data_IF_389587590607
#
_entry.id   IF_389587590607
#
_cell.length_a   1.000
_cell.length_b   1.000
_cell.length_c   1.000
_cell.angle_alpha   90.00
_cell.angle_beta   90.00
_cell.angle_gamma   90.00
#
_symmetry.space_group_name_H-M   'P 1'
#
loop_
_entity.id
_entity.type
_entity.pdbx_description
1 polymer ?
#
# COMPACT_ATOMS: atom_id res chain seq x y z
N UNK A 1 8.39 -44.73 29.05
CA UNK A 1 7.41 -43.94 28.27
C UNK A 1 6.90 -44.95 27.23
N UNK A 2 6.41 -45.58 27.32
CA UNK A 2 6.02 -45.81 26.03
C UNK A 2 4.84 -44.94 25.28
N UNK A 3 5.07 -44.75 24.13
CA UNK A 3 4.11 -43.90 23.24
C UNK A 3 3.27 -44.78 22.23
N UNK A 4 2.13 -44.76 22.24
CA UNK A 4 1.40 -45.77 22.08
C UNK A 4 1.36 -45.73 20.48
N UNK A 5 1.05 -46.99 19.83
CA UNK A 5 1.49 -46.48 18.29
C UNK A 5 -0.32 -46.98 17.71
N UNK A 6 -1.15 -46.92 18.16
CA UNK A 6 -2.53 -47.47 17.59
C UNK A 6 -3.06 -46.32 17.71
N UNK A 7 -3.01 -44.75 16.97
CA UNK A 7 -3.90 -44.64 15.82
C UNK A 7 -3.41 -43.87 14.49
N UNK A 8 -3.22 -44.65 13.93
CA UNK A 8 -2.91 -44.49 12.49
C UNK A 8 -3.77 -44.96 11.89
N UNK A 9 -5.20 -45.14 11.80
CA UNK A 9 -5.98 -46.06 10.87
C UNK A 9 -6.12 -45.74 9.50
N UNK A 10 -5.58 -46.53 8.58
CA UNK A 10 -5.67 -46.25 7.30
C UNK A 10 -7.02 -45.36 6.96
N UNK A 11 -7.57 -44.33 6.70
CA UNK A 11 -8.43 -44.29 6.52
C UNK A 11 -8.96 -45.08 4.42
N UNK A 12 -10.06 -45.88 4.59
CA UNK A 12 -9.89 -45.81 2.88
C UNK A 12 -11.30 -45.09 2.59
N UNK A 13 -10.30 -44.06 2.52
CA UNK A 13 -11.39 -42.73 2.02
C UNK A 13 -10.91 -42.90 0.43
N UNK A 14 -11.91 -43.30 -0.12
CA UNK A 14 -11.84 -43.02 -1.30
C UNK A 14 -11.31 -41.62 -1.94
N UNK A 15 -10.30 -41.31 -2.77
CA UNK A 15 -9.82 -39.82 -3.47
C UNK A 15 -11.10 -39.27 -3.73
N UNK A 16 -11.42 -38.28 -3.55
CA UNK A 16 -12.30 -37.70 -3.54
C UNK A 16 -12.35 -37.13 -5.58
N UNK A 17 -13.28 -36.87 -6.26
CA UNK A 17 -12.85 -36.77 -7.67
C UNK A 17 -14.30 -35.64 -8.17
N UNK A 18 -13.47 -34.33 -9.00
CA UNK A 18 -13.91 -33.10 -9.51
C UNK A 18 -13.95 -32.92 -10.97
N UNK A 19 -14.43 -32.45 -11.80
CA UNK A 19 -15.17 -32.53 -12.80
C UNK A 19 -15.20 -31.07 -13.16
N UNK A 20 -13.86 -30.81 -14.59
CA UNK A 20 -14.45 -29.28 -14.67
C UNK A 20 -15.43 -29.40 -15.51
N UNK A 21 -16.63 -27.74 -15.74
CA UNK A 21 -17.61 -27.75 -15.75
C UNK A 21 -17.23 -27.07 -16.83
N UNK A 22 -17.36 -27.33 -18.09
CA UNK A 22 -17.71 -25.80 -19.27
C UNK A 22 -18.27 -24.73 -19.01
N UNK A 23 -18.60 -23.48 -19.04
CA UNK A 23 -19.51 -22.64 -19.32
C UNK A 23 -19.88 -22.23 -20.11
N UNK A 24 -19.78 -22.55 -21.07
CA UNK A 24 -20.51 -22.66 -22.34
C UNK A 24 -20.13 -23.74 -23.10
N UNK A 25 -21.72 -24.14 -23.31
CA UNK A 25 -21.65 -25.77 -23.85
C UNK A 25 -21.23 -26.04 -25.27
N UNK A 26 -19.81 -26.25 -25.35
CA UNK A 26 -18.96 -26.79 -26.15
C UNK A 26 -19.48 -28.53 -25.71
N UNK A 27 -20.39 -28.89 -26.83
CA UNK A 27 -20.84 -30.67 -27.43
C UNK A 27 -19.22 -30.87 -27.69
N UNK A 28 -18.03 -30.84 -27.04
CA UNK A 28 -16.63 -31.95 -27.30
C UNK A 28 -16.81 -32.81 -26.62
N UNK A 29 -16.73 -33.68 -27.78
CA UNK A 29 -15.77 -35.16 -27.70
C UNK A 29 -14.53 -34.62 -26.82
N UNK A 30 -14.33 -34.90 -25.91
CA UNK A 30 -12.78 -34.23 -25.24
C UNK A 30 -12.46 -35.60 -24.47
N UNK A 31 -10.75 -35.29 -23.71
CA UNK A 31 -10.42 -36.59 -23.10
C UNK A 31 -10.09 -35.38 -21.96
N UNK A 32 -10.69 -36.22 -20.54
CA UNK A 32 -10.60 -35.21 -19.51
C UNK A 32 -9.18 -35.85 -18.82
N UNK A 33 -7.97 -35.28 -18.63
CA UNK A 33 -7.05 -35.70 -17.71
C UNK A 33 -7.20 -35.27 -16.36
N UNK A 34 -6.31 -36.22 -15.08
CA UNK A 34 -6.30 -35.98 -13.95
C UNK A 34 -5.20 -35.17 -13.60
N UNK A 35 -5.62 -34.33 -12.72
CA UNK A 35 -4.94 -32.93 -12.32
C UNK A 35 -4.97 -33.07 -10.41
N UNK A 36 -4.20 -32.91 -9.42
CA UNK A 36 -4.18 -32.46 -8.44
C UNK A 36 -4.78 -31.45 -8.32
N UNK A 37 -5.56 -31.14 -7.62
CA UNK A 37 -6.73 -30.03 -6.88
C UNK A 37 -6.28 -29.60 -5.67
N UNK A 38 -5.82 -28.52 -5.19
CA UNK A 38 -6.21 -27.52 -3.68
C UNK A 38 -7.07 -26.39 -4.11
N UNK A 39 -7.68 -26.65 -3.27
CA UNK A 39 -8.65 -25.28 -2.10
C UNK A 39 -8.15 -25.00 -1.47
N UNK A 40 -7.51 -23.80 -0.80
CA UNK A 40 -7.24 -23.26 0.14
C UNK A 40 -7.55 -22.28 0.66
N UNK A 41 -7.88 -21.88 1.54
CA UNK A 41 -7.95 -20.90 2.50
C UNK A 41 -6.86 -19.89 3.20
N UNK A 42 -6.14 -18.97 2.86
CA UNK A 42 -5.14 -18.39 3.83
C UNK A 42 -5.65 -17.38 4.40
N UNK A 43 -5.40 -17.56 5.78
CA UNK A 43 -5.92 -16.37 6.51
C UNK A 43 -4.72 -15.30 6.87
N UNK A 44 -4.31 -13.82 6.41
CA UNK A 44 -3.43 -13.25 7.16
C UNK A 44 -4.06 -12.61 8.42
N UNK A 45 -2.84 -12.57 9.04
CA UNK A 45 -3.42 -11.68 10.47
C UNK A 45 -1.82 -11.39 11.05
N UNK A 46 -1.03 -10.58 10.40
CA UNK A 46 -0.26 -9.70 10.95
C UNK A 46 -0.18 -8.83 11.77
N UNK A 47 0.01 -9.55 13.22
CA UNK A 47 -0.37 -7.96 14.37
C UNK A 47 0.58 -6.84 14.34
N UNK A 48 1.76 -7.06 13.69
CA UNK A 48 2.70 -5.88 13.40
C UNK A 48 2.75 -4.97 12.47
N UNK A 49 1.92 -5.23 11.44
CA UNK A 49 0.93 -4.06 10.68
C UNK A 49 -0.37 -4.22 11.27
N UNK A 50 -1.29 -4.74 11.48
CA UNK A 50 -2.33 -4.69 11.80
C UNK A 50 -3.43 -4.83 10.44
N UNK A 51 -2.71 -5.71 9.64
CA UNK A 51 -2.90 -6.52 8.31
C UNK A 51 -4.24 -7.91 8.75
N UNK A 52 -5.27 -7.90 8.11
CA UNK A 52 -6.06 -8.76 8.29
C UNK A 52 -6.73 -8.97 6.59
N UNK A 53 -6.57 -9.98 6.11
CA UNK A 53 -7.19 -10.58 4.77
C UNK A 53 -7.29 -12.20 4.90
N UNK A 54 -8.31 -12.32 4.29
CA UNK A 54 -8.31 -13.74 4.11
C UNK A 54 -8.72 -13.83 2.54
N UNK A 55 -7.92 -15.03 1.65
CA UNK A 55 -7.77 -15.28 0.51
C UNK A 55 -8.23 -16.75 0.56
N UNK A 56 -8.92 -16.56 -1.17
CA UNK A 56 -8.94 -18.32 -0.99
C UNK A 56 -8.20 -18.34 -2.62
N UNK A 57 -7.95 -19.96 -2.48
CA UNK A 57 -6.95 -20.11 -4.05
C UNK A 57 -7.55 -21.55 -4.29
N UNK A 58 -8.24 -21.78 -5.92
CA UNK A 58 -8.10 -22.82 -6.20
C UNK A 58 -7.48 -23.04 -7.18
N UNK A 59 -6.50 -24.18 -6.99
CA UNK A 59 -5.23 -24.38 -7.99
C UNK A 59 -5.14 -25.72 -8.45
N UNK A 60 -4.69 -25.86 -9.37
CA UNK A 60 -4.46 -27.35 -10.45
C UNK A 60 -2.97 -27.40 -10.57
N UNK A 61 -2.76 -29.01 -10.56
CA UNK A 61 -1.34 -29.30 -10.84
C UNK A 61 -1.43 -30.50 -11.96
N UNK A 62 -0.65 -30.53 -12.96
CA UNK A 62 -0.74 -31.94 -13.57
C UNK A 62 0.61 -33.14 -12.98
N UNK A 63 -0.53 -34.00 -12.92
CA UNK A 63 0.24 -35.39 -11.88
C UNK A 63 1.27 -36.35 -12.96
N UNK A 64 2.41 -36.17 -12.36
CA UNK A 64 4.03 -36.45 -12.94
C UNK A 64 4.26 -37.80 -11.88
N UNK A 65 5.41 -38.34 -12.69
CA UNK A 65 6.32 -39.45 -11.46
C UNK A 65 7.57 -38.69 -10.92
N UNK A 66 7.54 -38.63 -9.44
CA UNK A 66 8.46 -37.75 -9.21
C UNK A 66 7.76 -36.52 -8.66
N UNK A 67 6.84 -35.77 -9.31
CA UNK A 67 6.21 -34.37 -8.81
C UNK A 67 6.16 -33.99 -7.07
N UNK A 68 5.96 -35.04 -6.23
CA UNK A 68 6.43 -35.12 -4.89
C UNK A 68 7.84 -34.37 -4.58
N UNK A 69 8.37 -34.04 -5.47
CA UNK A 69 9.96 -33.95 -5.03
C UNK A 69 10.33 -32.96 -5.64
N UNK A 70 9.69 -32.60 -6.54
CA UNK A 70 9.74 -31.02 -8.16
C UNK A 70 9.73 -29.88 -6.67
N UNK A 71 10.83 -29.10 -6.92
CA UNK A 71 10.21 -27.43 -6.68
C UNK A 71 8.96 -26.87 -7.32
N UNK A 72 7.70 -26.92 -7.23
CA UNK A 72 6.46 -26.26 -7.82
C UNK A 72 7.03 -24.82 -7.66
N UNK A 73 6.67 -24.76 -8.94
CA UNK A 73 6.87 -23.34 -9.71
C UNK A 73 5.28 -22.69 -10.41
N UNK A 74 5.21 -21.37 -10.14
CA UNK A 74 4.01 -21.04 -10.68
C UNK A 74 3.68 -21.09 -12.52
N UNK A 75 4.23 -21.34 -13.12
CA UNK A 75 4.47 -22.15 -14.20
C UNK A 75 3.48 -23.32 -14.72
N UNK A 76 3.83 -24.17 -13.20
CA UNK A 76 3.27 -25.69 -12.65
C UNK A 76 1.80 -25.40 -12.29
N UNK A 77 1.53 -24.50 -11.68
CA UNK A 77 0.48 -24.16 -11.48
C UNK A 77 -0.72 -23.73 -11.46
N UNK A 78 -1.82 -24.05 -11.83
CA UNK A 78 -3.06 -23.58 -12.93
C UNK A 78 -3.96 -22.89 -12.22
N UNK A 79 -4.25 -21.90 -12.50
CA UNK A 79 -5.57 -21.32 -11.37
C UNK A 79 -6.70 -22.21 -11.94
N UNK A 80 -7.77 -22.42 -11.26
CA UNK A 80 -9.15 -22.78 -11.30
C UNK A 80 -10.29 -22.18 -10.42
N UNK A 81 -11.48 -21.59 -11.11
CA UNK A 81 -12.32 -21.20 -10.95
C UNK A 81 -13.27 -22.43 -10.03
N UNK A 82 -13.25 -22.30 -8.99
CA UNK A 82 -14.02 -23.64 -8.11
C UNK A 82 -15.40 -23.20 -8.75
N UNK A 83 -16.23 -22.89 -9.00
CA UNK A 83 -17.87 -21.96 -9.38
C UNK A 83 -17.69 -23.10 -10.54
N UNK A 84 -16.35 -23.34 -11.59
CA UNK A 84 -16.86 -24.02 -12.71
C UNK A 84 -16.28 -25.72 -12.59
N UNK A 85 -16.27 -25.74 -11.33
CA UNK A 85 -16.53 -27.36 -10.98
C UNK A 85 -17.04 -28.38 -10.32
N UNK A 86 -17.54 -29.50 -10.97
CA UNK A 86 -18.85 -30.61 -10.95
C UNK A 86 -18.03 -31.54 -9.99
N UNK A 87 -19.07 -32.26 -9.00
CA UNK A 87 -18.78 -33.86 -8.43
C UNK A 87 -19.08 -34.83 -9.09
N UNK A 88 -20.18 -34.35 -10.23
CA UNK A 88 -20.60 -35.55 -11.26
C UNK A 88 -19.63 -35.50 -12.86
N UNK A 89 -19.63 -36.49 -13.27
CA UNK A 89 -18.19 -36.13 -14.58
C UNK A 89 -19.71 -35.97 -15.56
N UNK A 90 -19.16 -35.30 -16.67
CA UNK A 90 -20.06 -34.40 -17.84
C UNK A 90 -20.04 -35.87 -18.66
N UNK A 91 -21.33 -35.69 -19.26
CA UNK A 91 -21.56 -36.83 -20.45
C UNK A 91 -20.64 -36.13 -21.43
N UNK A 92 -20.52 -37.18 -22.06
CA UNK A 92 -19.45 -37.58 -24.02
C UNK A 92 -18.01 -37.26 -23.52
N UNK A 93 -17.13 -37.29 -22.55
CA UNK A 93 -16.49 -37.05 -22.33
C UNK A 93 -15.12 -38.33 -21.72
N UNK A 94 -14.08 -38.60 -22.51
CA UNK A 94 -13.02 -40.09 -22.11
C UNK A 94 -12.62 -39.63 -21.07
N UNK A 95 -12.27 -40.40 -20.39
CA UNK A 95 -11.22 -40.01 -18.72
C UNK A 95 -9.97 -40.53 -19.10
N UNK A 96 -8.74 -40.17 -19.07
CA UNK A 96 -7.62 -40.98 -18.81
C UNK A 96 -7.61 -41.34 -17.92
N UNK A 97 -6.34 -42.38 -17.86
CA UNK A 97 -6.07 -43.21 -16.86
C UNK A 97 -5.20 -41.97 -15.59
N UNK A 98 -5.86 -43.03 -14.50
CA UNK A 98 -5.52 -42.23 -13.18
C UNK A 98 -3.90 -42.99 -12.98
N UNK A 99 -2.85 -42.25 -12.71
CA UNK A 99 -2.01 -42.93 -12.23
C UNK A 99 -1.47 -43.72 -10.98
N UNK A 100 -1.35 -45.40 -10.83
CA UNK A 100 -1.70 -46.28 -10.18
C UNK A 100 -1.22 -45.95 -8.79
N UNK A 101 0.03 -44.85 -8.73
CA UNK A 101 0.92 -43.90 -7.57
C UNK A 101 -0.55 -43.42 -6.76
N UNK A 102 -0.71 -43.10 -7.51
CA UNK A 102 -2.20 -41.61 -6.98
C UNK A 102 -3.16 -42.36 -5.52
N UNK A 103 -2.40 -42.50 -4.33
CA UNK A 103 -3.16 -42.98 -3.62
C UNK A 103 -3.69 -42.33 -2.21
N UNK A 104 -4.12 -41.59 -1.17
CA UNK A 104 -4.58 -40.85 -0.30
C UNK A 104 -2.94 -40.57 0.33
N UNK A 105 -2.20 -41.46 0.71
CA UNK A 105 -1.13 -41.09 1.17
C UNK A 105 0.14 -39.94 0.17
N UNK A 106 -0.14 -40.31 -1.33
CA UNK A 106 0.24 -39.52 -1.96
C UNK A 106 -0.18 -37.40 -1.83
N UNK A 107 -1.57 -37.94 -1.64
CA UNK A 107 -2.42 -36.46 -1.78
C UNK A 107 -1.49 -35.83 -0.73
N UNK A 108 -1.68 -36.20 0.86
CA UNK A 108 -0.92 -35.52 2.09
C UNK A 108 0.42 -35.38 1.67
N UNK A 109 1.55 -35.67 0.84
CA UNK A 109 2.17 -35.27 0.49
C UNK A 109 2.56 -34.22 -0.30
N UNK A 110 1.36 -34.41 -1.14
CA UNK A 110 1.53 -33.09 -2.37
C UNK A 110 0.79 -31.73 -1.59
N UNK A 111 -0.39 -32.39 -0.38
CA UNK A 111 -0.55 -31.03 0.77
C UNK A 111 0.59 -30.07 1.27
N UNK A 112 1.55 -30.98 1.63
CA UNK A 112 3.01 -30.53 2.43
C UNK A 112 3.53 -29.70 1.60
N UNK A 113 3.25 -30.62 0.10
CA UNK A 113 4.58 -29.87 -0.85
C UNK A 113 3.49 -28.26 -1.62
N UNK A 114 2.10 -28.12 -1.84
CA UNK A 114 1.59 -27.20 -2.11
C UNK A 114 1.72 -26.03 -0.87
N UNK A 115 1.84 -26.55 0.81
CA UNK A 115 1.88 -25.79 1.56
C UNK A 115 3.69 -25.27 1.45
N UNK A 116 4.52 -25.93 1.29
CA UNK A 116 6.04 -25.20 0.65
C UNK A 116 5.89 -23.72 -0.18
N UNK A 117 5.06 -24.57 -1.32
CA UNK A 117 4.95 -23.67 -2.55
C UNK A 117 3.97 -22.28 -2.21
N UNK A 118 3.22 -22.58 -1.49
CA UNK A 118 2.25 -21.50 -0.89
C UNK A 118 3.59 -20.30 -0.26
N UNK A 119 4.29 -21.02 0.48
CA UNK A 119 5.34 -19.87 1.94
C UNK A 119 6.35 -19.81 0.90
N UNK A 120 6.52 -19.70 -0.03
CA UNK A 120 7.47 -19.22 -1.09
C UNK A 120 6.58 -18.14 -2.12
N UNK A 121 6.34 -18.62 -2.59
CA UNK A 121 5.58 -17.90 -3.74
C UNK A 121 4.06 -17.13 -3.54
N UNK A 122 3.31 -17.50 -2.27
CA UNK A 122 2.34 -16.73 -1.98
C UNK A 122 2.50 -15.32 -1.23
N UNK A 123 2.10 -14.35 -1.89
CA UNK A 123 2.58 -13.06 -0.92
C UNK A 123 1.76 -12.15 -1.31
N UNK A 124 1.11 -11.25 -0.28
CA UNK A 124 0.19 -9.89 -0.37
C UNK A 124 1.27 -8.56 0.22
N UNK A 125 0.79 -7.29 -0.80
CA UNK A 125 1.31 -6.38 -0.59
C UNK A 125 1.06 -5.26 -0.27
N UNK A 126 1.20 -4.73 0.85
CA UNK A 126 0.83 -3.42 1.94
C UNK A 126 1.82 -2.61 1.58
N UNK A 127 1.29 -1.25 1.77
CA UNK A 127 2.08 0.01 1.49
C UNK A 127 2.26 0.60 3.01
N UNK A 128 3.81 0.99 3.05
CA UNK A 128 4.23 1.31 4.25
C UNK A 128 4.83 3.00 3.96
N UNK A 129 4.23 3.69 5.30
CA UNK A 129 5.51 4.92 5.27
C UNK A 129 5.57 5.06 6.18
N UNK A 130 7.04 5.22 6.35
CA UNK A 130 8.38 4.90 7.59
C UNK A 130 8.39 6.18 8.31
N UNK A 131 8.29 7.31 7.62
CA UNK A 131 8.06 8.65 8.63
C UNK A 131 6.91 8.12 9.75
N UNK A 132 5.72 7.72 9.57
CA UNK A 132 4.64 7.57 10.49
C UNK A 132 4.50 5.98 11.10
N UNK A 133 5.19 5.33 10.91
CA UNK A 133 5.72 4.18 11.10
C UNK A 133 4.00 3.45 11.01
N UNK A 134 3.46 3.94 9.66
CA UNK A 134 2.07 3.23 9.44
C UNK A 134 2.00 2.46 8.33
N UNK A 135 0.95 1.51 7.93
CA UNK A 135 1.12 0.19 6.66
C UNK A 135 -0.18 0.85 6.63
N UNK A 136 -0.94 0.17 5.23
CA UNK A 136 -1.63 0.16 4.48
C UNK A 136 -3.00 -1.02 5.58
N UNK A 137 -4.09 -0.94 5.18
CA UNK A 137 -5.09 -1.56 5.70
C UNK A 137 -5.47 -2.86 3.97
N UNK A 138 -6.14 -3.68 4.48
CA UNK A 138 -6.82 -4.63 3.21
C UNK A 138 -7.68 -4.11 2.42
N UNK A 139 -6.65 -4.12 1.19
CA UNK A 139 -7.62 -3.77 -0.15
C UNK A 139 -7.36 -1.78 -0.63
N UNK A 140 -6.52 -1.36 0.55
CA UNK A 140 -6.56 -0.15 0.13
C UNK A 140 -5.34 0.84 -1.05
N UNK A 141 -6.38 1.50 -1.59
CA UNK A 141 -5.53 1.92 -2.96
C UNK A 141 -4.82 2.45 -1.66
N UNK A 142 -3.11 2.75 -3.00
CA UNK A 142 -1.94 3.18 -3.29
C UNK A 142 -2.31 5.01 -2.99
N UNK A 143 -3.04 5.43 -3.90
CA UNK A 143 -4.07 6.93 -3.24
C UNK A 143 -4.61 6.97 -1.75
N UNK A 144 -5.48 6.00 -1.59
CA UNK A 144 -6.13 6.31 -0.37
C UNK A 144 -4.66 6.15 0.71
N UNK A 145 -4.00 5.35 0.50
CA UNK A 145 -2.83 4.84 1.72
C UNK A 145 -2.14 6.78 1.88
N UNK A 146 -2.01 7.09 0.49
CA UNK A 146 -1.04 8.33 0.78
C UNK A 146 -1.78 9.29 1.23
N UNK A 147 -3.20 9.55 0.90
CA UNK A 147 -3.97 10.69 1.21
C UNK A 147 -4.20 10.50 2.68
N UNK A 148 -4.48 9.59 3.01
CA UNK A 148 -4.43 9.10 4.97
C UNK A 148 -3.20 9.38 5.72
N UNK A 149 -1.73 9.18 5.06
CA UNK A 149 -0.33 9.71 5.18
C UNK A 149 -0.59 11.50 5.21
N UNK A 150 -1.20 12.18 4.38
CA UNK A 150 -1.54 13.88 4.25
C UNK A 150 -2.17 14.22 5.72
N UNK A 151 -3.50 13.38 5.50
CA UNK A 151 -4.07 13.63 6.64
C UNK A 151 -3.21 14.24 8.01
N UNK A 152 -2.79 12.54 8.51
CA UNK A 152 -2.29 12.27 9.53
C UNK A 152 -0.36 13.60 9.54
N UNK A 153 -0.10 13.63 8.81
CA UNK A 153 1.40 14.99 8.24
C UNK A 153 0.44 16.46 8.38
N UNK A 154 -0.57 16.56 8.45
CA UNK A 154 -1.45 17.82 8.39
C UNK A 154 -0.91 18.11 9.75
N UNK A 155 -1.33 17.67 10.83
CA UNK A 155 -1.35 18.29 12.50
C UNK A 155 0.38 18.73 12.89
N UNK A 156 1.31 18.14 11.96
CA UNK A 156 3.10 17.92 12.24
C UNK A 156 3.22 19.07 11.48
N UNK A 157 2.87 19.35 10.03
CA UNK A 157 2.89 20.52 9.51
C UNK A 157 2.29 21.63 9.80
N UNK A 158 1.12 21.89 10.58
CA UNK A 158 0.39 23.25 11.09
C UNK A 158 1.53 23.45 12.50
N UNK A 159 1.95 22.69 12.74
CA UNK A 159 2.88 23.27 14.24
C UNK A 159 4.46 23.59 13.66
N UNK A 160 4.66 23.26 12.52
CA UNK A 160 6.31 23.65 11.97
C UNK A 160 5.43 24.97 11.61
N UNK A 161 4.74 24.97 10.17
CA UNK A 161 3.52 26.39 9.98
C UNK A 161 4.18 27.52 11.22
N UNK A 162 3.62 27.32 12.38
CA UNK A 162 3.57 27.80 13.52
C UNK A 162 4.37 28.41 13.90
N UNK A 163 5.49 27.23 14.27
CA UNK A 163 6.81 27.45 15.22
C UNK A 163 7.52 28.47 13.49
N UNK A 164 7.74 28.55 12.59
CA UNK A 164 7.96 29.17 11.20
C UNK A 164 7.54 30.53 11.68
N UNK A 165 6.37 31.17 11.31
CA UNK A 165 5.17 32.29 11.85
C UNK A 165 5.74 32.90 12.75
N UNK A 166 6.50 32.03 13.77
CA UNK A 166 6.93 33.24 14.85
C UNK A 166 8.49 33.30 14.29
N UNK A 167 9.31 32.80 14.08
CA UNK A 167 10.55 33.28 13.62
C UNK A 167 10.47 34.88 12.42
N UNK A 168 9.59 34.66 11.75
CA UNK A 168 9.49 35.47 10.35
C UNK A 168 8.85 37.04 11.43
N UNK A 169 7.84 36.71 12.38
CA UNK A 169 7.19 37.64 13.35
C UNK A 169 8.55 38.64 13.94
N UNK A 170 9.44 37.77 14.39
CA UNK A 170 10.89 38.27 15.27
C UNK A 170 11.01 38.82 14.24
N UNK A 171 11.80 38.13 12.89
CA UNK A 171 12.59 38.82 11.90
C UNK A 171 11.54 40.30 11.57
N UNK A 172 10.31 40.55 11.53
CA UNK A 172 9.97 41.46 11.25
C UNK A 172 9.87 42.43 12.18
N UNK A 173 9.96 42.09 13.89
CA UNK A 173 10.61 43.07 14.83
C UNK A 173 11.88 43.50 14.94
N UNK A 174 12.35 43.12 14.45
CA UNK A 174 13.78 43.46 14.22
C UNK A 174 14.29 44.30 13.29
N UNK A 175 13.45 44.16 12.07
CA UNK A 175 13.43 45.25 11.21
C UNK A 175 12.75 46.48 11.56
N UNK A 176 12.05 45.93 12.39
CA UNK A 176 11.01 47.43 12.95
C UNK A 176 11.71 48.19 13.99
N UNK A 177 12.38 47.38 14.82
CA UNK A 177 13.64 48.22 15.76
C UNK A 177 14.42 49.39 15.26
N UNK A 178 14.95 48.18 13.87
CA UNK A 178 16.61 48.80 13.31
C UNK A 178 15.71 50.16 12.11
N UNK A 179 14.37 50.23 12.06
CA UNK A 179 14.17 51.44 10.71
C UNK A 179 13.41 52.91 11.82
N UNK A 180 12.81 52.39 13.18
CA UNK A 180 12.12 53.08 14.07
C UNK A 180 12.74 53.85 15.16
N UNK A 181 13.24 53.03 15.51
CA UNK A 181 14.09 53.68 16.67
C UNK A 181 15.13 54.84 16.26
N UNK A 182 15.81 54.82 14.67
CA UNK A 182 16.14 56.40 14.58
C UNK A 182 15.86 57.28 14.34
N UNK A 183 14.74 58.36 14.59
CA UNK A 183 14.05 59.22 14.43
C UNK A 183 14.31 60.21 15.61
N UNK A 184 14.51 61.39 15.40
CA UNK A 184 14.91 62.81 16.50
C UNK A 184 12.96 62.90 16.24
N UNK A 185 12.26 62.78 17.62
CA UNK A 185 10.99 63.39 17.39
C UNK A 185 10.30 65.05 17.18
N UNK A 186 11.13 65.88 17.08
CA UNK A 186 11.45 66.93 16.96
C UNK A 186 11.13 67.77 15.22
N UNK A 187 11.48 66.61 14.37
CA UNK A 187 11.00 66.97 13.17
C UNK A 187 9.55 66.90 12.48
N UNK A 188 8.94 67.53 11.77
CA UNK A 188 7.36 67.51 11.37
C UNK A 188 7.38 66.15 10.44
N UNK A 189 8.88 66.29 9.54
CA UNK A 189 8.86 65.65 8.51
C UNK A 189 9.39 64.15 8.25
N UNK A 190 10.02 64.00 9.98
CA UNK A 190 10.21 62.59 10.67
C UNK A 190 8.92 61.79 11.10
N UNK A 191 7.68 62.75 11.64
CA UNK A 191 6.61 61.64 12.44
C UNK A 191 5.87 61.11 11.27
N UNK A 192 5.60 62.25 10.16
CA UNK A 192 5.35 61.31 8.57
C UNK A 192 5.65 60.16 8.58
N UNK A 193 7.00 60.34 7.81
CA UNK A 193 7.73 59.20 7.75
C UNK A 193 7.68 58.11 8.60
N UNK A 194 7.81 58.14 9.57
CA UNK A 194 7.96 57.34 10.86
C UNK A 194 5.96 57.05 10.67
N UNK A 195 5.30 57.50 10.93
CA UNK A 195 3.52 56.84 10.97
C UNK A 195 3.46 56.13 9.30
N UNK A 196 4.02 56.38 8.25
CA UNK A 196 4.02 55.77 6.89
C UNK A 196 4.63 54.41 7.10
N UNK A 197 6.08 54.50 7.94
CA UNK A 197 6.61 53.12 8.26
C UNK A 197 5.96 52.15 9.21
N UNK A 198 5.41 52.52 9.63
CA UNK A 198 4.40 51.50 10.53
C UNK A 198 3.31 51.32 9.86
N UNK A 199 2.65 52.09 9.18
CA UNK A 199 1.93 51.41 8.47
C UNK A 199 2.08 49.82 7.28
N UNK A 200 3.62 50.56 6.76
CA UNK A 200 4.33 49.19 6.11
C UNK A 200 4.40 48.25 7.33
N UNK A 201 5.21 48.40 8.31
CA UNK A 201 5.46 47.18 9.03
C UNK A 201 3.52 46.34 9.44
N UNK A 202 2.59 47.60 9.34
CA UNK A 202 1.49 46.37 9.74
C UNK A 202 1.06 45.78 8.55
N UNK A 203 1.27 46.54 7.16
CA UNK A 203 0.79 45.65 6.22
C UNK A 203 1.31 44.22 6.10
N UNK A 204 3.15 44.58 6.07
CA UNK A 204 3.64 43.45 5.99
C UNK A 204 3.37 42.49 6.55
N UNK A 205 2.78 42.87 8.43
CA UNK A 205 2.63 41.52 9.22
C UNK A 205 1.62 40.88 8.68
N UNK A 206 0.26 41.84 8.32
CA UNK A 206 -1.11 41.15 7.66
C UNK A 206 -0.98 39.86 6.75
N UNK A 207 0.29 40.85 5.65
CA UNK A 207 0.19 39.62 4.69
C UNK A 207 1.22 38.87 4.98
N UNK A 208 2.11 38.78 6.09
CA UNK A 208 2.87 37.22 6.34
C UNK A 208 1.93 36.85 7.21
N UNK A 209 0.77 36.96 8.12
CA UNK A 209 0.32 36.14 8.72
C UNK A 209 -0.93 35.08 7.95
N UNK A 210 -1.30 35.95 6.78
CA UNK A 210 -2.46 35.52 5.84
C UNK A 210 -1.79 34.63 5.02
N UNK A 211 -0.42 34.50 4.33
CA UNK A 211 0.40 33.47 3.94
C UNK A 211 0.67 32.23 4.80
N UNK A 212 0.71 32.21 6.14
CA UNK A 212 0.71 31.33 6.92
C UNK A 212 -0.94 30.61 7.03
N UNK A 213 -1.95 31.12 7.26
CA UNK A 213 -3.26 31.11 7.50
C UNK A 213 -3.61 30.34 5.98
N UNK A 214 -2.93 30.68 4.88
CA UNK A 214 -3.63 30.17 3.29
C UNK A 214 -2.57 29.17 3.18
N UNK A 215 -1.78 28.83 3.57
CA UNK A 215 -0.29 27.86 3.37
C UNK A 215 -1.16 26.24 2.87
N UNK A 216 -1.90 26.11 2.80
CA UNK A 216 -2.37 24.70 2.30
C UNK A 216 -3.33 25.16 0.73
N UNK A 217 -3.24 26.45 0.70
CA UNK A 217 -3.92 27.09 -0.70
C UNK A 217 -2.35 27.62 -1.65
N UNK A 218 -1.87 28.09 -0.95
CA UNK A 218 -0.19 27.78 -1.88
C UNK A 218 0.45 27.08 -2.37
N UNK A 219 0.10 26.14 -1.78
CA UNK A 219 1.15 25.06 -1.96
C UNK A 219 0.57 24.42 -3.96
N UNK A 220 -0.71 24.50 -4.30
CA UNK A 220 -1.32 24.83 -5.51
C UNK A 220 -0.84 25.64 -6.68
N UNK A 221 -0.36 26.73 -5.90
CA UNK A 221 -0.27 28.04 -7.06
C UNK A 221 1.39 27.57 -7.21
N UNK A 222 1.39 26.76 -8.27
CA UNK A 222 3.03 26.64 -8.46
C UNK A 222 3.51 28.49 -9.76
N UNK A 223 3.16 28.95 -9.69
CA UNK A 223 2.94 30.59 -10.48
C UNK A 223 4.24 31.29 -10.02
N UNK A 224 5.35 31.54 -11.11
CA UNK A 224 6.55 31.96 -10.67
C UNK A 224 6.80 33.03 -9.67
N UNK A 225 7.34 32.71 -8.65
CA UNK A 225 7.78 33.80 -7.61
C UNK A 225 8.67 34.72 -8.38
N UNK A 226 8.16 36.14 -9.28
CA UNK A 226 9.13 36.85 -9.45
C UNK A 226 9.89 37.66 -7.94
N UNK A 227 11.49 37.96 -7.89
CA UNK A 227 12.09 38.55 -7.11
C UNK A 227 11.04 40.20 -7.13
N UNK A 228 11.07 40.86 -6.11
CA UNK A 228 10.78 42.53 -6.07
C UNK A 228 11.73 42.70 -6.99
N UNK A 229 10.64 44.02 -7.61
CA UNK A 229 11.47 44.85 -8.45
C UNK A 229 11.93 46.29 -7.45
N UNK A 230 12.69 46.70 -7.77
CA UNK A 230 13.76 48.05 -7.09
C UNK A 230 13.13 48.89 -6.46
N UNK A 231 12.54 48.93 -5.06
CA UNK A 231 11.93 50.12 -4.21
C UNK A 231 12.63 50.73 -3.30
N UNK A 232 12.00 51.76 -2.39
CA UNK A 232 13.09 52.10 -1.28
C UNK A 232 13.35 51.19 -0.43
N UNK A 233 14.75 51.41 -0.01
CA UNK A 233 15.43 49.92 0.71
C UNK A 233 14.63 49.47 2.20
N UNK A 234 13.78 50.39 2.61
CA UNK A 234 12.56 49.66 3.76
C UNK A 234 11.78 48.54 2.76
N UNK A 235 10.92 49.20 1.45
CA UNK A 235 9.83 48.71 0.87
C UNK A 235 11.12 47.14 0.48
N UNK A 236 11.87 47.03 -0.03
CA UNK A 236 12.97 46.09 -0.51
C UNK A 236 13.18 45.15 0.45
N UNK A 237 13.00 45.69 2.11
CA UNK A 237 13.61 44.69 2.74
C UNK A 237 12.18 43.97 3.03
N UNK A 238 11.00 44.48 3.15
CA UNK A 238 9.37 43.78 3.73
C UNK A 238 9.62 42.99 2.99
N UNK A 239 9.54 43.63 0.88
CA UNK A 239 9.20 42.38 0.14
C UNK A 239 10.15 41.33 0.42
N UNK A 240 11.52 41.55 0.52
CA UNK A 240 12.05 40.33 0.94
C UNK A 240 11.69 39.56 1.71
N UNK A 241 11.30 39.98 2.67
CA UNK A 241 10.72 39.31 3.78
C UNK A 241 9.97 38.34 3.56
N UNK A 242 8.32 39.34 3.07
CA UNK A 242 7.50 38.61 2.63
C UNK A 242 8.33 37.16 1.42
N UNK A 243 8.82 37.53 0.61
CA UNK A 243 9.28 36.45 -0.66
C UNK A 243 10.11 35.51 0.13
N UNK A 244 10.72 35.44 1.41
CA UNK A 244 11.33 34.79 2.19
C UNK A 244 10.45 33.81 2.97
N UNK A 245 9.43 34.26 3.42
CA UNK A 245 8.51 33.41 3.82
C UNK A 245 7.47 32.50 3.04
N UNK A 246 7.37 33.53 1.86
CA UNK A 246 6.48 32.12 1.08
C UNK A 246 7.69 30.79 0.45
N UNK A 247 9.02 31.21 0.28
CA UNK A 247 9.33 30.40 0.06
C UNK A 247 9.52 29.44 1.04
N UNK A 248 9.79 29.48 2.27
CA UNK A 248 9.48 28.91 3.29
C UNK A 248 8.60 27.83 3.80
N UNK A 249 7.47 28.73 3.53
CA UNK A 249 6.00 27.82 3.73
C UNK A 249 6.34 26.75 2.50
N UNK A 250 6.06 27.10 1.53
CA UNK A 250 6.33 25.90 0.09
C UNK A 250 7.28 25.20 0.43
N UNK A 251 8.30 25.43 1.39
CA UNK A 251 9.48 24.84 1.59
C UNK A 251 8.84 23.61 2.68
N UNK A 252 7.80 23.83 3.48
CA UNK A 252 7.63 22.76 4.37
C UNK A 252 6.33 22.26 4.14
N UNK A 253 5.74 23.01 2.80
CA UNK A 253 4.66 22.02 2.84
C UNK A 253 5.20 20.98 1.36
N UNK A 254 5.71 20.93 0.83
CA UNK A 254 6.68 20.27 -0.47
C UNK A 254 7.18 19.33 0.70
N UNK A 255 8.11 19.07 2.07
CA UNK A 255 8.57 18.56 2.30
C UNK A 255 7.83 17.02 3.46
N UNK A 256 6.80 17.89 3.42
CA UNK A 256 5.46 16.81 3.83
C UNK A 256 4.55 16.34 3.14
N UNK A 257 4.36 17.14 2.25
CA UNK A 257 4.54 16.09 0.85
C UNK A 257 4.63 14.71 0.01
N UNK A 258 6.33 14.93 0.21
CA UNK A 258 7.53 14.21 -0.32
C UNK A 258 7.80 13.16 0.44
N UNK A 259 7.57 13.18 1.82
CA UNK A 259 7.29 12.48 3.31
C UNK A 259 6.15 11.36 3.00
N UNK A 260 5.13 11.80 2.54
CA UNK A 260 3.35 11.31 2.55
C UNK A 260 3.51 10.50 1.61
N UNK A 261 4.45 10.88 0.02
CA UNK A 261 4.39 10.11 -1.02
C UNK A 261 5.64 8.81 -0.59
N UNK A 262 6.28 9.50 0.13
CA UNK A 262 7.89 8.47 0.92
C UNK A 262 7.04 7.39 0.85
N UNK A 263 6.45 6.07 0.44
CA UNK A 263 5.66 5.04 0.34
C UNK A 263 6.47 3.63 -0.23
N UNK A 264 6.56 2.94 0.74
CA UNK A 264 7.27 1.34 -0.20
C UNK A 264 6.68 0.78 0.04
N UNK A 265 6.67 -0.42 -0.62
CA UNK A 265 6.18 -1.74 -0.69
C UNK A 265 6.23 -2.63 0.86
N UNK A 266 5.47 -3.30 1.80
CA UNK A 266 6.13 -4.36 2.00
C UNK A 266 5.35 -6.00 1.79
N UNK A 267 5.99 -6.50 1.87
CA UNK A 267 5.46 -8.17 1.48
C UNK A 267 5.38 -8.76 2.20
N UNK A 268 4.00 -9.29 2.55
CA UNK A 268 3.65 -10.53 3.67
C UNK A 268 3.31 -11.77 3.29
N UNK A 269 4.12 -12.43 3.70
CA UNK A 269 4.17 -14.27 3.31
C UNK A 269 2.82 -14.85 4.58
N UNK A 270 2.29 -15.52 4.48
CA UNK A 270 1.40 -16.54 5.06
C UNK A 270 2.35 -17.20 6.06
N UNK A 271 1.95 -17.86 7.20
CA UNK A 271 2.66 -19.01 7.78
C UNK A 271 1.87 -20.33 7.67
N UNK A 272 2.19 -20.92 7.98
CA UNK A 272 2.28 -22.37 7.93
C UNK A 272 1.05 -22.94 8.47
N UNK A 273 0.53 -22.04 9.78
CA UNK A 273 -0.72 -22.34 10.84
C UNK A 273 -1.78 -21.24 9.90
N UNK A 274 -1.79 -20.12 8.94
CA UNK A 274 -2.80 -19.75 8.63
C UNK A 274 -3.07 -20.36 7.44
N UNK A 275 -2.53 -21.45 7.12
CA UNK A 275 -3.16 -22.13 5.28
C UNK A 275 -4.02 -23.06 5.53
N UNK A 276 -4.95 -23.23 5.25
CA UNK A 276 -6.42 -23.94 5.21
C UNK A 276 -6.86 -24.60 4.25
N UNK A 277 -6.24 -26.31 3.96
CA UNK A 277 -7.12 -26.81 3.07
C UNK A 277 -8.46 -27.45 3.58
N UNK A 278 -9.28 -26.59 2.28
CA UNK A 278 -10.67 -26.71 2.38
C UNK A 278 -11.04 -28.33 1.65
N UNK A 279 -10.15 -28.28 0.15
CA UNK A 279 -10.31 -29.39 -0.60
C UNK A 279 -8.42 -29.86 -1.10
N UNK A 280 -8.79 -31.13 -0.80
CA UNK A 280 -7.37 -31.84 -1.75
C UNK A 280 -8.27 -33.10 -2.58
N UNK A 281 -8.07 -32.82 -3.48
CA UNK A 281 -8.55 -34.25 -4.57
C UNK A 281 -8.01 -34.45 -5.93
N UNK A 282 -8.87 -35.27 -7.16
CA UNK A 282 -8.37 -35.23 -8.13
C UNK A 282 -9.44 -34.28 -9.26
N UNK A 283 -8.57 -33.37 -9.86
CA UNK A 283 -9.69 -32.64 -10.97
C UNK A 283 -9.34 -33.43 -12.24
N UNK A 284 -10.05 -33.71 -12.83
CA UNK A 284 -10.60 -34.06 -14.01
C UNK A 284 -10.50 -33.01 -15.22
N UNK A 285 -9.97 -32.34 -16.01
CA UNK A 285 -9.66 -31.08 -16.84
C UNK A 285 -9.31 -31.26 -18.25
N UNK A 286 -9.43 -30.69 -19.15
CA UNK A 286 -8.57 -30.66 -20.62
C UNK A 286 -7.16 -29.65 -20.29
N UNK A 287 -6.49 -30.64 -21.65
CA UNK A 287 -4.66 -30.48 -21.34
C UNK A 287 -4.27 -29.07 -21.39
N UNK A 288 -5.55 -27.63 -21.65
CA UNK A 288 -5.63 -26.73 -22.83
C UNK A 288 -6.50 -25.35 -22.07
N UNK A 289 -6.96 -26.18 -20.74
CA UNK A 289 -8.03 -25.64 -20.13
C UNK A 289 -7.34 -24.98 -18.69
N UNK A 290 -7.40 -23.46 -19.38
CA UNK A 290 -6.92 -22.64 -18.09
C UNK A 290 -8.02 -20.93 -18.54
#
# INVERSE_FOLDING_TARGET
MHVNPENRRPRNDTIKHLYWTPKETLLGEGELRPFLYFEVRVDFNDVRTGFRETASLSKALEIYTGVAELLWTDDMIRDVDPSGTSTTAPGGFRMGPLPEFVDANFLFRMESQFSQYLLRSFETRIYRNFGLNLYSLSGESRFDFISRCLELYSYQKRNELDSLHEVFVRKLEQARQKYLVRGNPDSLEETKAESRNKDMFSRCSERISDLFLKADLISEDRSIISPPSQGLELEDRLAALEFESRQAILSVCRSFEERAQSVDEYILHPNLKDIHFVRSCILWMPEGAA
#
